data_IF_804824102572
#
_entry.id   IF_804824102572
#
_cell.length_a   1.000
_cell.length_b   1.000
_cell.length_c   1.000
_cell.angle_alpha   90.00
_cell.angle_beta   90.00
_cell.angle_gamma   90.00
#
_symmetry.space_group_name_H-M   'P 1'
#
loop_
_entity.id
_entity.type
_entity.pdbx_description
1 polymer ?
#
# COMPACT_ATOMS: atom_id res chain seq x y z
N UNK A 1 -49.73 -25.76 -21.17
CA UNK A 1 -50.10 -26.74 -22.41
C UNK A 1 -48.91 -27.45 -22.68
N UNK A 2 -48.99 -28.69 -22.90
CA UNK A 2 -47.37 -29.46 -23.00
C UNK A 2 -48.12 -30.59 -24.18
N UNK A 3 -47.24 -30.58 -24.98
CA UNK A 3 -46.52 -31.57 -26.08
C UNK A 3 -46.65 -31.25 -27.61
N UNK A 4 -45.73 -32.34 -28.57
CA UNK A 4 -44.39 -33.38 -28.41
C UNK A 4 -43.70 -33.37 -29.12
N UNK A 5 -42.54 -33.98 -28.97
CA UNK A 5 -41.73 -34.95 -29.55
C UNK A 5 -41.97 -36.10 -30.57
N UNK A 6 -41.20 -36.01 -31.75
CA UNK A 6 -41.03 -36.91 -32.67
C UNK A 6 -39.80 -37.79 -32.77
N UNK A 7 -39.77 -39.42 -32.99
CA UNK A 7 -38.23 -39.58 -32.99
C UNK A 7 -38.79 -41.02 -34.07
N UNK A 8 -37.42 -40.39 -35.31
CA UNK A 8 -37.09 -41.54 -36.33
C UNK A 8 -37.82 -42.38 -36.97
N UNK A 9 -36.78 -43.51 -37.76
CA UNK A 9 -35.65 -43.99 -38.23
C UNK A 9 -35.70 -44.44 -40.19
N UNK A 10 -34.36 -44.63 -40.53
CA UNK A 10 -33.95 -45.18 -41.51
C UNK A 10 -33.61 -44.21 -42.45
N UNK A 11 -32.75 -44.75 -43.67
CA UNK A 11 -31.58 -46.23 -43.63
C UNK A 11 -30.98 -45.66 -44.74
N UNK A 12 -29.32 -46.37 -44.33
CA UNK A 12 -28.62 -46.77 -45.61
C UNK A 12 -27.97 -46.25 -47.03
N UNK A 13 -26.91 -45.57 -46.89
CA UNK A 13 -25.46 -46.08 -47.56
C UNK A 13 -25.56 -46.53 -49.03
N UNK A 14 -24.74 -46.06 -49.70
CA UNK A 14 -23.67 -46.34 -50.60
C UNK A 14 -22.22 -45.51 -50.98
N UNK A 15 -21.34 -46.34 -51.50
CA UNK A 15 -19.81 -45.97 -51.13
C UNK A 15 -19.64 -45.77 -52.75
N UNK A 16 -18.53 -44.73 -52.80
CA UNK A 16 -17.03 -44.87 -53.24
C UNK A 16 -16.16 -44.26 -53.98
N UNK A 17 -14.67 -45.12 -53.97
CA UNK A 17 -13.67 -44.45 -54.23
C UNK A 17 -12.85 -42.60 -53.84
N UNK A 18 -12.09 -42.28 -53.52
CA UNK A 18 -10.87 -43.04 -53.07
C UNK A 18 -9.29 -41.53 -52.99
N UNK A 19 -8.64 -42.50 -52.50
CA UNK A 19 -7.22 -41.83 -53.02
C UNK A 19 -6.39 -40.98 -51.41
N UNK A 20 -5.72 -41.89 -50.87
CA UNK A 20 -4.47 -41.44 -50.09
C UNK A 20 -3.90 -39.96 -50.10
N UNK A 21 -3.27 -39.95 -48.88
CA UNK A 21 -2.14 -38.90 -48.27
C UNK A 21 -2.15 -38.56 -47.02
N UNK A 22 -1.17 -39.17 -46.52
CA UNK A 22 -0.38 -39.00 -44.99
C UNK A 22 0.08 -37.81 -44.57
N UNK A 23 0.03 -37.23 -43.62
CA UNK A 23 0.37 -35.96 -43.04
C UNK A 23 0.62 -35.33 -41.49
N UNK A 24 1.39 -35.33 -40.61
CA UNK A 24 0.91 -35.77 -39.41
C UNK A 24 0.58 -33.68 -38.66
N UNK A 25 -0.20 -34.17 -37.39
CA UNK A 25 0.06 -33.06 -36.71
C UNK A 25 0.95 -31.68 -36.31
N UNK A 26 0.63 -30.72 -36.63
CA UNK A 26 1.37 -29.70 -35.56
C UNK A 26 0.51 -29.04 -35.12
N UNK A 27 0.39 -28.71 -33.99
CA UNK A 27 -0.50 -27.62 -33.13
C UNK A 27 0.49 -26.37 -33.38
N UNK A 28 0.11 -25.31 -33.85
CA UNK A 28 1.36 -24.18 -33.52
C UNK A 28 0.04 -23.22 -32.12
N UNK A 29 0.84 -23.25 -31.33
CA UNK A 29 0.96 -22.65 -29.90
C UNK A 29 0.45 -21.40 -30.40
N UNK A 30 -0.48 -21.05 -29.66
CA UNK A 30 -1.50 -19.22 -29.17
C UNK A 30 0.26 -19.03 -28.09
N UNK A 31 0.48 -17.69 -29.15
CA UNK A 31 1.09 -17.07 -28.63
C UNK A 31 0.25 -15.47 -27.90
N UNK A 32 -0.46 -16.45 -26.94
CA UNK A 32 -1.12 -14.71 -25.94
C UNK A 32 -0.47 -13.66 -25.83
N UNK A 33 -0.55 -12.44 -26.46
CA UNK A 33 0.74 -11.21 -26.05
C UNK A 33 0.07 -10.91 -24.64
N UNK A 34 1.33 -11.33 -24.06
CA UNK A 34 0.78 -11.61 -22.26
C UNK A 34 0.55 -9.97 -21.94
N UNK A 35 -0.35 -9.42 -21.10
CA UNK A 35 -0.49 -8.32 -20.73
C UNK A 35 0.50 -7.83 -19.44
N UNK A 36 1.13 -7.20 -19.75
CA UNK A 36 2.00 -6.61 -18.72
C UNK A 36 0.71 -5.89 -17.62
N UNK A 37 0.17 -7.09 -16.62
CA UNK A 37 -0.66 -6.72 -15.76
C UNK A 37 0.23 -6.35 -14.26
N UNK A 38 0.48 -5.51 -13.81
CA UNK A 38 1.18 -4.88 -12.86
C UNK A 38 0.46 -6.18 -11.22
N UNK A 39 1.36 -6.89 -11.26
CA UNK A 39 0.56 -7.60 -10.01
C UNK A 39 1.01 -7.06 -9.19
N UNK A 40 0.07 -6.28 -8.50
CA UNK A 40 0.03 -5.32 -7.11
C UNK A 40 -0.37 -6.69 -6.15
N UNK A 41 0.23 -7.92 -5.78
CA UNK A 41 0.71 -8.54 -5.00
C UNK A 41 0.15 -8.16 -3.59
N UNK A 42 -0.26 -8.73 -2.14
CA UNK A 42 -0.14 -7.78 -1.11
C UNK A 42 1.62 -7.34 -0.49
N UNK A 43 1.79 -6.46 -0.54
CA UNK A 43 3.13 -5.51 -0.94
C UNK A 43 3.76 -6.35 0.82
N UNK A 44 4.60 -7.27 1.01
CA UNK A 44 5.59 -7.54 2.25
C UNK A 44 5.51 -5.87 3.06
N UNK A 45 5.62 -5.80 4.27
CA UNK A 45 5.89 -4.35 4.96
C UNK A 45 7.70 -4.52 4.54
N UNK A 46 8.23 -3.90 3.74
CA UNK A 46 9.24 -3.68 3.59
C UNK A 46 9.78 -2.74 5.04
N UNK A 47 10.77 -3.80 5.29
CA UNK A 47 11.91 -3.82 6.35
C UNK A 47 12.62 -2.89 6.03
N UNK A 48 12.27 -1.59 5.94
CA UNK A 48 12.70 -0.46 5.51
C UNK A 48 14.12 -0.04 6.30
N UNK A 49 15.33 0.37 6.07
CA UNK A 49 16.17 1.24 6.33
C UNK A 49 15.86 2.44 6.96
N UNK A 50 16.41 2.86 7.95
CA UNK A 50 16.27 3.97 8.54
C UNK A 50 15.32 5.08 7.38
N UNK A 51 14.42 5.12 7.39
CA UNK A 51 13.57 6.38 6.12
C UNK A 51 13.71 7.25 6.88
N UNK A 52 14.19 8.46 5.98
CA UNK A 52 13.50 10.03 6.30
C UNK A 52 11.83 10.01 6.58
N UNK A 53 11.23 9.89 7.40
CA UNK A 53 10.12 9.80 7.81
C UNK A 53 9.69 11.21 7.77
N UNK A 54 10.27 12.76 7.90
CA UNK A 54 9.94 13.67 7.23
C UNK A 54 9.17 14.26 6.76
N UNK A 55 7.80 14.64 6.67
CA UNK A 55 6.88 14.58 5.63
C UNK A 55 5.86 13.64 5.57
N UNK A 56 6.17 12.29 5.94
CA UNK A 56 5.21 11.10 6.00
C UNK A 56 4.24 11.31 6.75
N UNK A 57 2.74 10.64 6.67
CA UNK A 57 1.68 9.99 7.40
C UNK A 57 2.42 8.86 8.54
N UNK A 58 1.91 9.32 9.36
CA UNK A 58 2.45 7.59 10.88
C UNK A 58 1.20 7.06 11.46
N UNK A 59 1.15 5.94 11.68
CA UNK A 59 0.31 6.13 12.47
C UNK A 59 1.00 5.13 13.75
N UNK A 60 0.74 5.16 14.84
CA UNK A 60 1.34 4.10 16.04
C UNK A 60 -0.04 3.90 17.48
N UNK A 61 0.47 2.86 17.64
CA UNK A 61 -0.24 2.73 19.50
C UNK A 61 0.39 3.40 20.18
N UNK A 62 -0.41 4.25 21.04
CA UNK A 62 0.19 5.23 22.17
C UNK A 62 -0.27 4.19 23.81
N UNK A 63 0.70 3.64 24.65
CA UNK A 63 0.24 3.19 25.89
C UNK A 63 0.74 4.07 27.06
N UNK A 64 -0.49 4.57 27.92
CA UNK A 64 0.14 4.97 29.37
C UNK A 64 0.31 4.24 30.23
N UNK A 65 1.02 4.11 30.98
CA UNK A 65 1.18 3.45 32.15
C UNK A 65 0.64 1.60 31.83
N UNK A 66 -0.77 1.45 32.45
CA UNK A 66 -0.88 -0.48 32.45
C UNK A 66 -2.26 0.13 31.52
N UNK A 67 -2.73 1.23 31.20
CA UNK A 67 -4.19 1.66 30.66
C UNK A 67 -4.15 1.00 29.09
N UNK A 68 -4.96 0.77 28.65
CA UNK A 68 -5.29 0.51 27.34
C UNK A 68 -4.52 1.28 25.90
N UNK A 69 -4.00 0.46 24.73
CA UNK A 69 -3.57 1.37 23.61
C UNK A 69 -4.34 2.05 22.74
N UNK A 70 -4.22 3.21 22.49
CA UNK A 70 -4.54 4.01 21.74
C UNK A 70 -3.92 4.20 20.46
N UNK A 71 -5.00 4.16 19.54
CA UNK A 71 -4.03 4.35 17.93
C UNK A 71 -4.32 6.15 17.86
N UNK A 72 -2.73 6.50 17.50
CA UNK A 72 -2.92 7.59 16.51
C UNK A 72 -2.51 7.65 15.65
N UNK A 73 -2.69 9.20 15.29
CA UNK A 73 -2.47 9.27 13.13
C UNK A 73 -1.87 10.82 12.92
N UNK A 74 -0.81 10.50 12.33
CA UNK A 74 -0.28 12.21 12.90
C UNK A 74 0.54 12.51 11.44
N UNK A 75 1.13 13.47 11.18
CA UNK A 75 1.86 13.93 10.00
C UNK A 75 3.54 14.18 10.71
N UNK A 76 4.44 13.73 10.25
CA UNK A 76 6.03 14.27 10.90
C UNK A 76 6.34 15.31 10.07
N UNK A 77 6.52 16.66 11.01
CA UNK A 77 6.72 17.94 10.43
C UNK A 77 8.36 17.90 10.29
N UNK A 78 9.25 17.54 11.04
CA UNK A 78 10.62 18.01 11.01
C UNK A 78 11.12 17.24 12.16
N UNK A 79 12.73 16.66 12.12
CA UNK A 79 13.16 16.12 13.21
C UNK A 79 14.52 17.11 13.65
N UNK A 80 14.46 17.21 14.60
CA UNK A 80 15.29 18.21 15.23
C UNK A 80 16.97 17.83 15.19
N UNK A 81 17.48 19.17 14.76
CA UNK A 81 18.87 18.93 14.01
C UNK A 81 19.91 18.50 15.60
N UNK A 82 19.48 18.90 16.32
CA UNK A 82 20.37 18.62 17.90
C UNK A 82 19.97 17.65 18.46
N UNK A 83 18.88 16.90 18.35
CA UNK A 83 18.82 15.56 18.40
C UNK A 83 17.91 15.07 17.81
N UNK A 84 18.53 14.80 16.66
CA UNK A 84 17.80 13.43 15.72
C UNK A 84 16.99 12.07 16.69
N UNK A 85 16.71 12.14 17.41
CA UNK A 85 15.78 11.05 18.11
C UNK A 85 14.33 11.67 18.02
N UNK A 86 14.34 13.19 18.41
CA UNK A 86 13.02 13.57 18.46
C UNK A 86 12.69 14.25 16.83
N UNK A 87 10.93 13.96 16.69
CA UNK A 87 10.40 14.49 15.95
C UNK A 87 9.56 15.48 16.16
N UNK A 88 8.74 16.23 15.49
CA UNK A 88 7.92 17.27 15.29
C UNK A 88 6.87 17.01 14.88
N UNK A 89 5.82 16.05 15.44
CA UNK A 89 4.28 15.83 14.72
C UNK A 89 3.22 16.82 14.97
N UNK A 90 2.59 16.38 14.13
CA UNK A 90 1.21 17.09 14.14
C UNK A 90 0.46 15.96 14.12
N UNK A 91 -0.68 15.54 14.71
CA UNK A 91 -1.57 14.50 14.81
C UNK A 91 -3.01 14.98 14.55
N UNK A 92 -3.80 14.12 13.98
CA UNK A 92 -5.17 14.23 13.20
C UNK A 92 -6.05 14.97 14.60
N UNK A 93 -6.85 16.29 14.43
CA UNK A 93 -8.37 16.23 15.62
C UNK A 93 -7.33 16.96 16.41
N UNK A 94 -6.32 17.68 16.41
CA UNK A 94 -5.54 17.92 17.69
C UNK A 94 -4.92 19.46 17.20
N UNK A 95 -5.14 20.54 17.96
CA UNK A 95 -4.76 21.78 17.45
C UNK A 95 -3.10 22.06 17.93
N UNK A 96 -2.60 21.16 18.70
CA UNK A 96 -1.17 21.50 19.21
C UNK A 96 0.17 20.46 18.22
N UNK A 97 1.03 21.14 18.39
CA UNK A 97 2.44 19.96 17.81
C UNK A 97 3.07 19.11 18.93
N UNK A 98 3.37 18.50 19.27
CA UNK A 98 3.99 17.38 19.82
C UNK A 98 5.34 16.83 19.34
N UNK A 99 6.46 17.04 20.36
CA UNK A 99 7.88 16.12 19.99
C UNK A 99 8.27 15.14 20.93
N UNK A 100 7.95 14.00 20.03
CA UNK A 100 8.58 12.97 20.66
C UNK A 100 9.33 11.65 20.02
N UNK A 101 10.52 11.24 20.62
CA UNK A 101 11.06 9.91 20.64
C UNK A 101 10.97 8.99 19.88
N UNK A 102 10.15 9.25 18.62
CA UNK A 102 9.46 7.53 18.00
C UNK A 102 10.11 6.83 18.51
N UNK A 103 11.04 6.55 18.36
CA UNK A 103 12.07 5.57 18.20
C UNK A 103 12.97 4.72 19.58
N UNK A 104 12.39 5.82 20.24
CA UNK A 104 12.64 5.56 21.98
C UNK A 104 11.40 5.17 22.80
N UNK A 105 10.87 6.11 23.01
CA UNK A 105 10.06 6.14 23.70
C UNK A 105 9.14 5.01 23.66
N UNK A 106 8.98 4.58 24.82
CA UNK A 106 8.40 2.64 25.32
C UNK A 106 6.80 2.92 25.18
N UNK A 107 6.45 4.17 25.40
CA UNK A 107 4.73 4.30 24.99
C UNK A 107 4.33 4.15 23.48
N UNK A 108 5.45 4.59 23.22
CA UNK A 108 5.56 4.23 20.93
C UNK A 108 5.37 3.14 21.01
N UNK A 109 4.20 1.83 20.15
CA UNK A 109 4.76 1.01 19.76
C UNK A 109 4.04 1.27 18.60
N UNK A 110 4.15 -0.39 17.71
CA UNK A 110 3.55 -0.62 16.26
C UNK A 110 4.18 0.60 15.37
N UNK A 111 5.08 1.51 15.11
CA UNK A 111 5.17 2.49 14.20
C UNK A 111 5.17 2.45 13.29
N UNK A 112 4.28 2.81 12.54
CA UNK A 112 4.08 2.63 10.51
C UNK A 112 4.15 3.95 9.99
N UNK A 113 4.92 3.75 8.73
CA UNK A 113 4.67 4.89 7.81
C UNK A 113 3.60 4.82 7.04
N UNK A 114 2.94 5.35 6.89
CA UNK A 114 1.48 5.13 5.65
C UNK A 114 1.86 5.76 4.56
N UNK A 115 1.64 5.54 3.73
CA UNK A 115 1.78 5.88 1.95
C UNK A 115 1.46 7.20 1.95
N UNK A 116 0.83 7.89 1.99
CA UNK A 116 0.17 9.32 2.37
C UNK A 116 1.33 10.43 2.79
N UNK A 117 1.71 10.74 1.83
CA UNK A 117 2.35 12.01 2.06
C UNK A 117 1.77 13.25 1.65
N UNK A 118 2.34 14.04 2.73
CA UNK A 118 1.50 15.55 2.54
C UNK A 118 1.95 16.39 1.51
N UNK A 119 1.36 17.21 0.51
CA UNK A 119 1.99 17.85 -0.43
C UNK A 119 3.08 18.96 -0.06
N UNK A 120 4.17 18.78 -0.52
CA UNK A 120 5.77 20.08 -0.50
C UNK A 120 5.82 21.17 -0.07
N UNK A 121 4.63 21.81 -0.66
CA UNK A 121 3.61 23.14 -0.12
C UNK A 121 3.68 23.07 1.39
N UNK A 122 3.19 21.97 2.32
CA UNK A 122 2.35 22.24 2.93
C UNK A 122 3.77 22.04 4.08
N UNK A 123 4.40 21.30 3.95
CA UNK A 123 5.29 20.98 4.19
C UNK A 123 6.77 22.10 4.48
N UNK A 124 6.69 23.05 3.57
CA UNK A 124 7.46 24.19 3.61
C UNK A 124 7.07 24.95 4.89
N UNK A 125 5.42 25.13 4.49
CA UNK A 125 4.29 26.23 5.53
C UNK A 125 4.91 25.99 6.62
N UNK A 126 4.80 24.72 7.20
CA UNK A 126 4.69 23.74 8.57
C UNK A 126 6.65 23.90 8.88
N UNK A 127 7.18 23.73 7.94
CA UNK A 127 8.69 23.43 8.53
C UNK A 127 9.25 25.17 8.81
N UNK A 128 8.19 26.74 8.59
CA UNK A 128 8.75 28.07 8.38
C UNK A 128 8.19 28.57 10.02
N UNK A 129 6.53 27.26 9.61
CA UNK A 129 6.33 27.72 11.57
C UNK A 129 6.96 26.39 12.47
N UNK A 130 7.93 25.29 12.68
CA UNK A 130 8.78 25.09 13.20
C UNK A 130 9.89 25.27 13.43
N UNK A 131 10.69 25.55 12.25
CA UNK A 131 11.74 26.75 12.90
C UNK A 131 11.34 27.90 13.57
N UNK A 132 10.29 28.68 13.07
CA UNK A 132 9.75 29.35 14.21
C UNK A 132 9.60 28.96 15.72
N UNK A 133 8.93 27.66 15.98
CA UNK A 133 8.97 27.35 17.17
C UNK A 133 9.85 26.74 18.02
N UNK A 134 11.20 26.13 17.44
CA UNK A 134 12.38 25.53 17.57
C UNK A 134 13.28 26.74 17.91
N UNK A 135 13.08 27.79 17.47
CA UNK A 135 14.17 29.25 17.43
C UNK A 135 13.31 29.96 18.87
N UNK A 136 12.01 29.39 19.25
CA UNK A 136 11.50 29.87 20.44
C UNK A 136 11.38 28.93 21.35
N UNK A 137 11.69 27.84 21.44
CA UNK A 137 12.28 27.10 22.26
C UNK A 137 13.55 26.82 23.14
N UNK A 138 14.42 27.52 22.34
CA UNK A 138 15.50 28.12 22.82
C UNK A 138 16.13 28.91 23.55
N UNK A 139 14.38 29.38 24.06
CA UNK A 139 14.21 30.51 25.06
C UNK A 139 13.96 29.87 26.45
N UNK A 140 14.07 28.72 26.75
CA UNK A 140 14.29 27.81 28.10
C UNK A 140 15.48 27.19 28.40
#
# INVERSE_FOLDING_TARGET
>A
MKTPFGKTPGQRSRADAGHAGVSASMMKKRTSHKKHRSSVGPSKPVSQPRRNIVGCRIQHGWKEGSGPVTQWKGTVLDQVPVNPSLYLIKYDGFDCVYGLELNKDERVSALEVLPDRVGKFFLLFLHLYALKIITEIDVF
#
